data_IF_092886866207
#
_entry.id   IF_092886866207
#
_cell.length_a   1.000
_cell.length_b   1.000
_cell.length_c   1.000
_cell.angle_alpha   90.00
_cell.angle_beta   90.00
_cell.angle_gamma   90.00
#
_symmetry.space_group_name_H-M   'P 1'
#
loop_
_entity.id
_entity.type
_entity.pdbx_description
1 polymer ?
#
# COMPACT_ATOMS: atom_id res chain seq x y z
N UNK A 1 -2.13 -5.32 15.97
CA UNK A 1 -3.12 -5.25 15.04
C UNK A 1 -2.70 -6.32 14.05
N UNK A 2 -3.52 -7.09 13.16
CA UNK A 2 -2.41 -7.41 11.88
C UNK A 2 -2.87 -6.37 11.00
N UNK A 3 -1.31 -6.59 10.36
CA UNK A 3 -1.74 -5.28 8.86
C UNK A 3 -2.56 -6.33 7.75
N UNK A 4 -3.39 -4.91 7.09
CA UNK A 4 -4.20 -5.70 6.22
C UNK A 4 -3.33 -6.34 5.47
N UNK A 5 -4.06 -7.17 4.71
CA UNK A 5 -3.30 -7.82 3.06
C UNK A 5 -3.43 -6.69 2.03
N UNK A 6 -2.33 -6.96 1.27
CA UNK A 6 -2.11 -6.04 0.25
C UNK A 6 -3.19 -5.76 -0.29
N UNK A 7 -4.70 -6.39 -1.17
CA UNK A 7 -5.14 -6.06 -1.52
C UNK A 7 -6.25 -5.46 -1.23
N UNK A 8 -6.28 -5.50 0.55
CA UNK A 8 -7.34 -4.62 0.79
C UNK A 8 -6.74 -3.34 1.37
N UNK A 9 -5.50 -3.64 2.02
CA UNK A 9 -4.74 -2.02 2.17
C UNK A 9 -5.28 -1.22 0.74
N UNK A 10 -5.11 -1.93 -0.54
CA UNK A 10 -5.17 -0.86 -1.62
C UNK A 10 -6.64 -0.77 -1.91
N UNK A 11 -7.93 -1.85 -1.45
CA UNK A 11 -9.11 -1.39 -2.03
C UNK A 11 -9.37 -0.46 -1.23
N UNK A 12 -9.13 -0.10 0.23
CA UNK A 12 -9.14 0.85 1.21
C UNK A 12 -8.32 2.53 0.63
N UNK A 13 -7.43 2.50 0.39
CA UNK A 13 -6.44 3.07 -0.32
C UNK A 13 -7.45 4.21 -1.19
N UNK A 14 -7.80 3.48 -2.39
CA UNK A 14 -8.95 3.68 -3.16
C UNK A 14 -9.83 4.69 -3.12
N UNK A 15 -10.74 3.60 -1.80
CA UNK A 15 -12.44 4.05 -1.23
C UNK A 15 -11.81 6.00 -0.42
N UNK A 16 -10.48 5.77 0.10
CA UNK A 16 -10.08 7.23 0.66
C UNK A 16 -9.49 8.42 -0.59
N UNK A 17 -9.06 7.79 -1.61
CA UNK A 17 -9.24 8.70 -2.51
C UNK A 17 -9.97 8.75 -3.70
N UNK A 18 -10.92 8.08 -3.61
CA UNK A 18 -12.57 8.74 -4.17
C UNK A 18 -13.17 9.39 -2.84
N UNK A 19 -13.11 9.35 -1.74
CA UNK A 19 -13.79 10.20 -1.13
C UNK A 19 -13.28 11.77 -0.33
N UNK A 20 -12.09 12.00 -0.91
CA UNK A 20 -11.50 12.73 -0.68
C UNK A 20 -11.15 14.01 -2.14
N UNK A 21 -11.50 13.00 -3.31
CA UNK A 21 -11.50 13.78 -4.39
C UNK A 21 -13.30 14.38 -4.65
N UNK A 22 -14.40 13.69 -3.78
CA UNK A 22 -15.65 13.92 -3.87
C UNK A 22 -15.66 15.77 -3.07
N UNK A 23 -14.86 15.85 -2.32
CA UNK A 23 -14.73 17.49 -1.72
C UNK A 23 -16.00 17.44 -0.81
N UNK A 24 -16.57 16.66 -0.18
CA UNK A 24 -18.09 17.05 0.31
C UNK A 24 -17.31 16.88 1.84
N UNK A 25 -16.44 16.59 1.97
CA UNK A 25 -15.73 16.43 3.31
C UNK A 25 -15.83 17.33 4.45
N UNK A 26 -15.75 17.60 5.47
CA UNK A 26 -15.53 17.95 6.76
C UNK A 26 -13.87 18.34 6.73
N UNK A 27 -13.25 18.91 7.21
CA UNK A 27 -11.89 19.38 7.19
C UNK A 27 -11.14 18.43 8.10
N UNK A 28 -11.90 18.17 9.60
CA UNK A 28 -11.28 16.80 10.30
C UNK A 28 -11.03 15.56 9.44
N UNK A 29 -12.64 15.43 9.16
CA UNK A 29 -12.81 13.84 7.93
C UNK A 29 -11.77 14.01 7.43
N UNK A 30 -11.24 15.05 6.75
CA UNK A 30 -9.98 15.09 5.28
C UNK A 30 -9.06 14.53 5.79
N UNK A 31 -8.50 15.72 7.09
CA UNK A 31 -7.21 14.88 7.31
C UNK A 31 -7.18 13.69 7.89
N UNK A 32 -8.21 12.93 8.67
CA UNK A 32 -8.09 11.18 8.82
C UNK A 32 -7.99 10.62 8.19
N UNK A 33 -8.74 10.89 6.94
CA UNK A 33 -8.73 10.29 5.61
C UNK A 33 -7.41 10.10 5.38
N UNK A 34 -6.73 11.60 5.04
CA UNK A 34 -5.61 11.64 4.29
C UNK A 34 -4.22 10.63 5.37
N UNK A 35 -4.56 11.39 6.76
CA UNK A 35 -2.98 10.46 7.42
C UNK A 35 -3.60 8.44 7.21
N UNK A 36 -4.82 8.44 7.23
CA UNK A 36 -5.22 7.04 7.15
C UNK A 36 -4.36 6.17 5.95
N UNK A 37 -5.01 7.09 4.82
CA UNK A 37 -4.36 6.76 3.18
C UNK A 37 -2.67 6.89 2.86
N UNK A 38 -2.19 7.75 3.48
CA UNK A 38 -0.69 7.78 3.50
C UNK A 38 0.14 6.61 4.26
N UNK A 39 -0.44 6.27 5.22
CA UNK A 39 0.09 5.09 6.26
C UNK A 39 -0.27 3.73 5.15
N UNK A 40 -1.19 3.51 4.82
CA UNK A 40 -1.51 2.16 3.80
C UNK A 40 -0.89 2.79 2.16
N UNK A 41 -0.93 3.85 1.59
CA UNK A 41 0.19 4.10 0.92
C UNK A 41 1.57 3.52 0.73
N UNK A 42 2.02 3.94 2.44
CA UNK A 42 3.56 3.32 2.83
C UNK A 42 3.77 1.88 3.00
N UNK A 43 2.43 1.35 3.64
CA UNK A 43 1.92 0.18 3.79
C UNK A 43 2.54 -1.15 2.24
N UNK A 44 1.62 -0.67 1.33
CA UNK A 44 1.58 -1.05 -0.26
C UNK A 44 2.71 -0.89 -0.77
N UNK A 45 3.72 0.43 -0.44
CA UNK A 45 5.00 0.40 -0.79
C UNK A 45 5.88 -1.00 -0.31
N UNK A 46 5.33 -1.00 0.48
CA UNK A 46 6.90 -1.89 1.47
C UNK A 46 6.49 -3.32 0.86
N UNK A 47 5.30 -3.71 1.08
CA UNK A 47 4.98 -5.25 0.36
C UNK A 47 5.52 -5.19 -0.77
N UNK A 48 5.37 -4.40 -1.66
CA UNK A 48 5.34 -4.59 -3.16
C UNK A 48 7.31 -4.68 -3.56
N UNK A 49 7.74 -3.65 -2.55
CA UNK A 49 8.99 -3.90 -2.21
C UNK A 49 10.25 -5.07 -1.86
N UNK A 50 9.27 -5.75 -0.72
CA UNK A 50 9.43 -7.07 -0.53
C UNK A 50 9.27 -8.40 -1.20
N UNK A 51 8.24 -8.08 -2.30
CA UNK A 51 7.74 -8.73 -3.20
C UNK A 51 8.87 -8.60 -4.62
N UNK A 52 9.10 -7.34 -4.63
CA UNK A 52 10.57 -7.54 -5.70
C UNK A 52 11.84 -8.25 -4.99
N UNK A 53 12.49 -7.70 -4.23
CA UNK A 53 13.13 -7.88 -3.68
C UNK A 53 13.75 -9.72 -3.78
N UNK A 54 12.37 -10.70 -3.08
CA UNK A 54 12.46 -11.80 -3.42
C UNK A 54 12.32 -12.72 -4.18
N UNK A 55 11.80 -11.63 -5.24
CA UNK A 55 12.05 -11.94 -6.89
C UNK A 55 13.58 -12.00 -7.32
N UNK A 56 14.10 -10.85 -7.34
CA UNK A 56 15.41 -10.92 -7.62
C UNK A 56 16.26 -12.12 -7.01
N UNK A 57 16.11 -12.05 -5.95
CA UNK A 57 16.73 -13.05 -4.48
C UNK A 57 16.49 -14.47 -5.31
N UNK A 58 15.60 -15.17 -5.74
CA UNK A 58 15.28 -16.09 -6.62
C UNK A 58 16.03 -16.08 -7.86
N UNK A 59 15.26 -15.06 -8.77
CA UNK A 59 16.42 -14.83 -9.68
C UNK A 59 17.99 -15.12 -10.13
N UNK A 60 18.62 -14.31 -9.23
CA UNK A 60 20.08 -14.44 -8.97
C UNK A 60 20.87 -16.01 -8.07
N UNK A 61 19.41 -16.72 -7.36
CA UNK A 61 20.27 -18.05 -7.09
C UNK A 61 20.09 -19.10 -8.11
N UNK A 62 19.11 -18.68 -9.07
CA UNK A 62 18.95 -20.03 -10.10
C UNK A 62 20.19 -19.58 -11.75
N UNK A 63 21.40 -18.31 -11.09
CA UNK A 63 22.17 -18.39 -11.79
C UNK A 63 23.33 -18.91 -11.95
N UNK A 64 23.78 -19.11 -10.26
CA UNK A 64 24.77 -19.83 -9.67
C UNK A 64 25.18 -21.10 -10.06
N UNK A 65 24.07 -21.94 -10.37
CA UNK A 65 23.83 -23.31 -10.24
C UNK A 65 24.41 -23.64 -11.67
N UNK A 66 24.75 -23.29 -12.46
CA UNK A 66 25.14 -23.26 -13.54
C UNK A 66 26.53 -23.54 -14.07
#
# INVERSE_FOLDING_TARGET
MPELTYEKALARLEEIVAKLEEGSLELDESLKLYEEGTKLAAQCNKELTEAEQKIVKLSSISEEKN
#
